data_IF_275793602437
#
_entry.id   IF_275793602437
#
_cell.length_a   1.000
_cell.length_b   1.000
_cell.length_c   1.000
_cell.angle_alpha   90.00
_cell.angle_beta   90.00
_cell.angle_gamma   90.00
#
_symmetry.space_group_name_H-M   'P 1'
#
loop_
_entity.id
_entity.type
_entity.pdbx_description
1 polymer ?
#
# COMPACT_ATOMS: atom_id res chain seq x y z
N UNK A 1 0.98 -9.60 -6.59
CA UNK A 1 0.56 -10.43 -5.31
C UNK A 1 0.63 -11.31 -3.98
N UNK A 2 -0.72 -12.16 -4.59
CA UNK A 2 -1.38 -13.24 -4.23
C UNK A 2 -0.53 -14.31 -4.35
N UNK A 3 -0.16 -14.36 -5.75
CA UNK A 3 0.74 -15.82 -6.14
C UNK A 3 2.19 -15.84 -5.48
N UNK A 4 2.81 -14.67 -5.26
CA UNK A 4 3.97 -14.61 -4.53
C UNK A 4 4.22 -15.00 -3.02
N UNK A 5 2.18 -14.85 -2.17
CA UNK A 5 2.37 -14.80 -0.81
C UNK A 5 1.88 -16.40 -0.80
N UNK A 6 1.75 -16.74 -1.75
CA UNK A 6 0.74 -18.30 -1.76
C UNK A 6 2.32 -19.07 -1.78
N UNK A 7 2.95 -18.66 -2.96
CA UNK A 7 4.00 -19.65 -3.31
C UNK A 7 5.14 -19.75 -2.71
N UNK A 8 5.38 -18.41 -1.34
CA UNK A 8 6.09 -17.94 -0.24
C UNK A 8 7.33 -17.67 -0.62
N UNK A 9 7.47 -16.63 -2.18
CA UNK A 9 8.04 -16.20 -2.78
C UNK A 9 7.98 -14.75 -2.28
N UNK A 10 7.58 -14.05 -1.08
CA UNK A 10 7.69 -12.70 -1.05
C UNK A 10 8.48 -11.70 -1.84
N UNK A 11 8.05 -10.28 -2.42
CA UNK A 11 9.06 -9.42 -3.05
C UNK A 11 7.83 -8.02 -2.61
N UNK A 12 8.54 -7.19 -1.93
CA UNK A 12 7.55 -6.12 -1.66
C UNK A 12 6.97 -5.51 -2.73
N UNK A 13 5.69 -4.58 -2.13
CA UNK A 13 5.01 -4.21 -3.43
C UNK A 13 5.38 -3.31 -4.34
N UNK A 14 6.82 -2.71 -4.59
CA UNK A 14 7.56 -1.89 -5.32
C UNK A 14 7.60 -2.97 -6.50
N UNK A 15 8.83 -4.35 -6.15
CA UNK A 15 8.56 -5.34 -6.93
C UNK A 15 7.76 -6.02 -7.78
N UNK A 16 6.21 -6.05 -6.26
CA UNK A 16 5.32 -6.52 -7.72
C UNK A 16 4.96 -5.44 -8.65
N UNK A 17 4.56 -4.23 -8.24
CA UNK A 17 4.29 -3.20 -9.20
C UNK A 17 5.07 -3.37 -10.81
N UNK A 18 6.56 -3.25 -10.33
CA UNK A 18 7.17 -2.95 -11.66
C UNK A 18 6.98 -4.51 -12.40
N UNK A 19 6.75 -5.85 -11.69
CA UNK A 19 6.95 -7.01 -12.41
C UNK A 19 5.37 -6.74 -13.33
N UNK A 20 4.31 -6.45 -12.60
CA UNK A 20 3.28 -6.43 -13.29
C UNK A 20 2.89 -5.20 -14.17
N UNK A 21 3.86 -4.43 -14.46
CA UNK A 21 4.04 -3.18 -15.16
C UNK A 21 4.47 -4.10 -16.58
N UNK A 22 5.69 -4.72 -16.02
CA UNK A 22 6.34 -5.19 -17.50
C UNK A 22 5.68 -6.14 -17.93
N UNK A 23 4.92 -7.43 -17.28
CA UNK A 23 4.17 -7.90 -17.66
C UNK A 23 2.91 -7.47 -18.82
N UNK A 24 2.48 -6.10 -18.05
CA UNK A 24 1.75 -5.77 -19.22
C UNK A 24 2.14 -5.35 -20.23
N UNK A 25 3.23 -4.52 -20.23
CA UNK A 25 3.74 -3.75 -21.50
C UNK A 25 4.26 -5.33 -22.15
N UNK A 26 4.78 -5.87 -21.71
CA UNK A 26 5.20 -7.30 -22.79
C UNK A 26 4.03 -7.70 -23.50
N UNK A 27 2.93 -8.02 -22.97
CA UNK A 27 1.50 -8.13 -23.80
C UNK A 27 1.58 -7.41 -24.61
N UNK A 28 1.80 -6.22 -24.89
CA UNK A 28 1.82 -5.72 -25.99
C UNK A 28 3.22 -5.41 -27.34
N UNK A 29 4.21 -6.23 -26.55
CA UNK A 29 5.10 -6.74 -27.70
C UNK A 29 6.46 -5.37 -27.07
N UNK A 30 6.30 -4.95 -25.81
CA UNK A 30 7.11 -4.08 -25.29
C UNK A 30 8.14 -4.35 -24.24
N UNK A 31 9.57 -4.46 -24.29
CA UNK A 31 10.71 -4.71 -23.70
C UNK A 31 11.35 -3.69 -22.85
N UNK A 32 10.88 -2.67 -22.46
CA UNK A 32 11.33 -1.83 -21.43
C UNK A 32 12.28 -2.01 -20.65
N UNK A 33 13.29 -1.43 -20.34
CA UNK A 33 14.10 -1.43 -19.32
C UNK A 33 14.03 -1.08 -18.04
N UNK A 34 14.67 -1.76 -17.29
CA UNK A 34 14.44 -1.19 -15.67
C UNK A 34 14.15 0.18 -15.36
N UNK A 35 14.93 1.12 -15.68
CA UNK A 35 15.20 2.58 -15.55
C UNK A 35 13.46 3.27 -16.01
N UNK A 36 12.79 2.58 -16.87
CA UNK A 36 11.58 2.83 -17.71
C UNK A 36 10.90 2.29 -16.76
N UNK A 37 10.35 0.87 -15.99
CA UNK A 37 9.82 0.34 -15.59
C UNK A 37 9.69 1.22 -14.22
N UNK A 38 11.45 1.56 -13.22
CA UNK A 38 10.82 2.36 -12.04
C UNK A 38 10.97 3.62 -12.51
N UNK A 39 10.80 4.39 -13.48
CA UNK A 39 10.31 5.87 -13.37
C UNK A 39 8.80 5.64 -13.96
N UNK A 40 8.25 5.04 -14.45
CA UNK A 40 6.98 4.64 -14.75
C UNK A 40 6.04 4.15 -13.80
N UNK A 41 6.63 3.70 -12.96
CA UNK A 41 5.86 2.79 -11.29
C UNK A 41 5.68 3.98 -10.51
N UNK A 42 6.62 5.01 -10.78
CA UNK A 42 6.00 5.70 -10.03
C UNK A 42 4.91 6.38 -10.23
N UNK A 43 4.18 6.70 -10.88
CA UNK A 43 3.02 7.34 -11.13
C UNK A 43 1.85 6.50 -9.82
N UNK A 44 2.17 5.00 -9.38
CA UNK A 44 1.34 4.89 -8.09
C UNK A 44 1.61 5.18 -7.17
N UNK A 45 2.89 5.79 -6.86
CA UNK A 45 2.94 6.81 -5.71
C UNK A 45 2.62 7.95 -5.78
N UNK A 46 1.59 8.14 -6.35
CA UNK A 46 1.27 9.86 -6.78
C UNK A 46 0.00 9.95 -7.37
N UNK A 47 -0.95 8.43 -7.08
CA UNK A 47 -2.05 8.98 -7.40
C UNK A 47 -3.10 9.43 -6.65
N UNK A 48 -4.02 10.38 -7.26
CA UNK A 48 -4.50 11.12 -6.92
C UNK A 48 -5.87 10.68 -5.28
N UNK A 49 -6.12 11.23 -4.36
CA UNK A 49 -7.04 10.81 -3.68
C UNK A 49 -8.49 10.83 -3.97
N UNK A 50 -9.64 9.88 -3.54
CA UNK A 50 -10.88 10.42 -3.80
C UNK A 50 -11.14 11.84 -3.69
N UNK A 51 -11.93 12.58 -4.13
CA UNK A 51 -12.02 13.64 -3.90
C UNK A 51 -12.81 14.31 -2.23
N UNK A 52 -13.61 13.40 -1.59
CA UNK A 52 -14.08 13.48 -0.61
C UNK A 52 -12.98 12.95 0.39
N UNK A 53 -11.92 12.42 0.23
CA UNK A 53 -11.40 11.43 1.19
C UNK A 53 -10.89 12.10 2.36
N UNK A 54 -10.16 13.79 1.95
CA UNK A 54 -10.13 14.60 3.08
C UNK A 54 -11.33 15.15 4.21
N UNK A 55 -12.55 15.08 3.20
CA UNK A 55 -13.54 15.31 4.64
C UNK A 55 -13.92 14.41 5.39
N UNK A 56 -13.86 13.37 4.79
CA UNK A 56 -14.04 11.94 5.54
C UNK A 56 -13.10 11.90 6.58
N UNK A 57 -11.68 11.61 6.03
CA UNK A 57 -11.02 11.71 7.49
C UNK A 57 -11.05 13.30 8.16
N UNK A 58 -11.45 14.14 7.72
CA UNK A 58 -11.29 15.08 9.37
C UNK A 58 -12.61 14.97 10.17
N UNK A 59 -13.59 14.67 9.71
CA UNK A 59 -15.23 14.20 10.28
C UNK A 59 -14.76 13.02 10.96
N UNK A 60 -14.16 11.66 10.61
CA UNK A 60 -13.79 10.97 11.73
C UNK A 60 -13.00 11.33 12.91
N UNK A 61 -12.43 12.45 12.91
CA UNK A 61 -11.75 12.47 14.87
C UNK A 61 -12.67 12.89 15.47
N UNK A 62 -12.41 12.52 16.30
CA UNK A 62 -11.51 12.33 17.09
C UNK A 62 -11.11 10.32 17.52
N UNK A 63 -11.34 9.97 16.56
CA UNK A 63 -11.25 8.52 16.14
C UNK A 63 -9.81 8.04 16.08
N UNK A 64 -9.43 7.15 16.13
CA UNK A 64 -7.97 6.72 15.56
C UNK A 64 -8.41 6.27 14.21
N UNK A 65 -7.53 7.13 13.07
CA UNK A 65 -7.27 6.84 11.51
C UNK A 65 -5.88 6.18 11.18
N UNK A 66 -6.02 4.46 10.59
CA UNK A 66 -4.69 4.57 9.48
C UNK A 66 -5.34 3.92 8.53
N UNK A 67 -4.04 3.85 7.67
CA UNK A 67 -4.44 3.07 7.08
C UNK A 67 -3.39 1.31 6.76
N UNK A 68 -3.99 0.27 6.39
CA UNK A 68 -3.60 -0.54 6.14
C UNK A 68 -3.23 -0.86 4.68
N UNK A 69 -2.10 -1.23 4.17
CA UNK A 69 -1.71 -1.36 2.92
C UNK A 69 -0.97 -2.39 2.41
N UNK A 70 -1.07 -3.15 0.84
CA UNK A 70 0.29 -3.91 0.84
C UNK A 70 1.05 -3.10 0.18
N UNK A 71 0.86 -2.13 0.26
CA UNK A 71 1.74 -1.03 -0.58
C UNK A 71 3.35 -1.32 0.67
N UNK A 72 4.39 -0.95 -0.44
CA UNK A 72 5.65 -0.72 0.59
C UNK A 72 5.90 -0.03 1.54
N UNK A 73 6.47 0.19 2.66
CA UNK A 73 6.66 1.74 3.15
C UNK A 73 7.18 2.70 2.64
N UNK A 74 7.78 3.36 1.76
CA UNK A 74 8.30 4.20 0.80
C UNK A 74 7.45 4.59 0.09
N UNK A 75 6.87 3.54 -0.41
CA UNK A 75 5.45 3.72 -1.48
C UNK A 75 4.24 4.19 -0.60
N UNK A 76 3.89 3.94 0.36
CA UNK A 76 2.89 4.58 1.01
C UNK A 76 2.94 5.86 1.54
N UNK A 77 4.36 5.79 2.47
CA UNK A 77 5.03 7.21 2.61
C UNK A 77 4.47 8.99 1.56
N UNK A 78 5.54 7.91 0.34
CA UNK A 78 5.61 9.01 -0.68
C UNK A 78 3.47 9.31 -1.03
N UNK A 79 2.94 8.05 -1.25
CA UNK A 79 1.83 8.18 -1.42
C UNK A 79 0.82 9.27 -0.97
N UNK A 80 0.95 9.10 0.77
CA UNK A 80 -0.04 10.05 1.74
C UNK A 80 0.47 11.29 1.68
N UNK A 81 1.82 11.54 1.83
CA UNK A 81 2.35 12.58 1.45
C UNK A 81 2.34 13.94 0.31
N UNK A 82 2.42 12.74 -0.80
CA UNK A 82 1.47 13.56 -1.76
C UNK A 82 0.37 13.89 -2.13
N UNK A 83 -0.62 12.75 -1.58
CA UNK A 83 -2.01 13.69 -1.73
C UNK A 83 -2.19 14.49 -0.25
N UNK A 84 -1.45 15.13 0.87
CA UNK A 84 -1.28 16.04 1.56
C UNK A 84 -2.49 15.43 2.84
N UNK A 85 -2.16 14.30 2.94
CA UNK A 85 -3.18 13.78 3.89
C UNK A 85 -2.03 12.89 5.26
N UNK A 86 -0.94 12.89 5.13
CA UNK A 86 0.01 12.98 6.40
C UNK A 86 -0.45 12.61 7.37
N UNK A 87 -1.15 14.33 7.89
CA UNK A 87 -1.87 14.37 9.01
C UNK A 87 -3.02 13.66 9.59
N UNK A 88 -3.51 13.45 8.36
CA UNK A 88 -5.10 12.77 8.75
C UNK A 88 -5.00 11.09 9.34
N UNK A 89 -3.89 10.63 9.45
CA UNK A 89 -3.55 9.31 10.11
C UNK A 89 -2.76 9.13 11.45
N UNK A 90 -3.15 8.69 12.31
CA UNK A 90 -2.37 8.45 13.32
C UNK A 90 -1.22 6.93 12.84
N UNK A 91 -1.53 5.87 11.95
CA UNK A 91 -0.59 5.38 11.36
C UNK A 91 -0.90 4.92 10.44
N UNK A 92 0.31 5.18 9.35
CA UNK A 92 0.31 4.22 8.20
C UNK A 92 1.16 3.14 8.06
N UNK A 93 0.51 1.82 8.01
CA UNK A 93 0.82 0.25 8.26
C UNK A 93 0.66 -0.45 7.23
N UNK A 94 2.04 -0.66 6.93
CA UNK A 94 2.33 -1.52 5.61
C UNK A 94 2.38 -2.89 5.95
N UNK A 95 2.27 -3.94 5.39
CA UNK A 95 2.35 -5.43 5.30
C UNK A 95 3.52 -6.07 5.35
N UNK A 96 3.95 -5.14 4.20
CA UNK A 96 5.76 -5.59 4.55
C UNK A 96 6.57 -6.26 6.02
N UNK A 97 6.35 -5.94 6.95
CA UNK A 97 6.46 -5.91 8.18
C UNK A 97 6.53 -8.09 8.54
N UNK A 98 5.41 -7.83 7.61
CA UNK A 98 4.87 -9.87 7.65
C UNK A 98 4.86 -10.15 6.81
N UNK A 99 5.93 -9.73 5.63
CA UNK A 99 6.07 -10.29 4.71
C UNK A 99 5.00 -11.28 3.75
N UNK A 100 4.12 -10.89 3.79
CA UNK A 100 2.69 -11.66 3.29
C UNK A 100 1.99 -10.37 2.69
N UNK A 101 1.01 -10.79 1.77
CA UNK A 101 -0.17 -9.82 1.74
C UNK A 101 -1.34 -10.29 1.97
N UNK A 102 -2.09 -8.87 1.75
CA UNK A 102 -3.91 -9.36 1.64
C UNK A 102 -4.32 -10.52 0.92
N UNK A 103 -5.00 -11.22 1.32
CA UNK A 103 -6.17 -11.49 2.61
C UNK A 103 -5.29 -12.23 3.62
N UNK A 104 -4.35 -12.45 3.50
CA UNK A 104 -3.47 -12.77 4.64
C UNK A 104 -3.86 -12.78 6.29
N UNK A 105 -3.94 -13.55 7.14
CA UNK A 105 -4.38 -13.25 8.57
C UNK A 105 -3.52 -12.07 9.03
N UNK A 106 -2.09 -12.65 8.75
CA UNK A 106 -1.29 -11.57 9.84
C UNK A 106 -1.02 -10.33 9.15
N UNK A 107 -1.63 -9.94 7.88
CA UNK A 107 -1.49 -8.58 7.62
C UNK A 107 -2.54 -7.70 8.37
N UNK A 108 -3.74 -8.33 8.87
CA UNK A 108 -4.61 -7.49 9.43
C UNK A 108 -4.31 -7.66 10.82
N UNK A 109 -2.99 -8.54 11.82
CA UNK A 109 -2.69 -8.63 12.96
C UNK A 109 -1.87 -7.39 13.19
N UNK A 110 -1.52 -7.04 12.18
CA UNK A 110 -0.84 -5.33 12.16
C UNK A 110 -1.42 -4.47 12.86
N UNK A 111 -3.35 -4.48 12.88
CA UNK A 111 -3.23 -3.21 13.32
C UNK A 111 -3.68 -2.90 14.83
N UNK A 112 -3.72 -4.27 15.32
CA UNK A 112 -3.64 -4.46 16.94
C UNK A 112 -2.31 -3.77 17.36
N UNK A 113 -1.34 -4.37 16.62
CA UNK A 113 0.28 -4.75 17.45
C UNK A 113 0.87 -2.76 16.98
N UNK A 114 0.12 -2.31 15.88
CA UNK A 114 0.45 -0.78 15.80
C UNK A 114 -0.65 0.38 16.52
N UNK A 115 -2.07 0.00 16.33
CA UNK A 115 -2.68 0.72 17.16
C UNK A 115 -3.36 0.54 18.63
N UNK A 116 -2.85 -1.16 19.20
CA UNK A 116 -3.14 -1.30 20.53
C UNK A 116 -5.05 -1.43 20.33
N UNK A 117 -5.59 -1.99 19.38
CA UNK A 117 -6.74 -1.55 19.24
C UNK A 117 -7.25 -3.09 18.91
N UNK A 118 -8.10 -3.82 19.53
CA UNK A 118 -8.89 -4.85 19.33
C UNK A 118 -9.71 -5.32 17.71
N UNK A 119 -9.68 -5.93 17.75
CA UNK A 119 -10.30 -6.40 16.06
C UNK A 119 -11.81 -5.91 16.04
N UNK A 120 -13.11 -6.13 17.37
CA UNK A 120 -13.71 -5.76 17.63
C UNK A 120 -13.93 -4.49 17.57
N UNK A 121 -12.92 -3.30 17.86
CA UNK A 121 -13.14 -2.33 18.07
C UNK A 121 -13.05 -1.23 16.70
N UNK A 122 -12.38 -2.13 15.24
CA UNK A 122 -11.95 -1.87 14.08
C UNK A 122 -13.01 -1.83 13.13
N UNK A 123 -13.22 -0.49 12.45
CA UNK A 123 -14.28 -0.48 11.23
C UNK A 123 -13.37 -0.91 9.99
#
# INVERSE_FOLDING_TARGET
SWLRALMGRYADFWGVTREALAYTLGTLGLEPDESFLAGMAQAYNRLTPYPDAAQCLAELAPLKRAILSNGAPDMLQALVANAGLTDSFDAVISVDAKRVFKPHPDSYALVEEVLGVTPAEVL
#
